data_IF_143617958653
#
_entry.id   IF_143617958653
#
_cell.length_a   1.000
_cell.length_b   1.000
_cell.length_c   1.000
_cell.angle_alpha   90.00
_cell.angle_beta   90.00
_cell.angle_gamma   90.00
#
_symmetry.space_group_name_H-M   'P 1'
#
loop_
_entity.id
_entity.type
_entity.pdbx_description
1 polymer ?
#
# COMPACT_ATOMS: atom_id res chain seq x y z
N UNK A 1 -77.71 -7.92 -15.19
CA UNK A 1 -76.94 -8.59 -15.11
C UNK A 1 -75.24 -7.23 -14.94
N UNK A 2 -75.04 -7.54 -13.57
CA UNK A 2 -73.39 -7.09 -12.87
C UNK A 2 -73.42 -5.55 -12.60
N UNK A 3 -73.07 -6.08 -11.38
CA UNK A 3 -73.12 -5.19 -9.94
C UNK A 3 -71.98 -3.91 -9.74
N UNK A 4 -72.32 -3.01 -9.07
CA UNK A 4 -71.59 -2.00 -8.85
C UNK A 4 -71.02 -2.69 -7.97
N UNK A 5 -69.23 -2.42 -8.05
CA UNK A 5 -67.86 -2.60 -6.99
C UNK A 5 -68.05 -1.05 -6.39
N UNK A 6 -67.78 -1.63 -4.73
CA UNK A 6 -67.64 -0.55 -3.80
C UNK A 6 -65.95 -0.51 -3.39
N UNK A 7 -65.76 0.96 -3.40
CA UNK A 7 -64.33 1.13 -2.75
C UNK A 7 -64.36 1.43 -1.47
N UNK A 8 -63.78 0.56 -0.57
CA UNK A 8 -63.26 1.45 0.71
C UNK A 8 -61.78 0.38 1.08
N UNK A 9 -60.47 1.31 1.30
CA UNK A 9 -59.65 0.67 2.24
C UNK A 9 -58.94 2.13 2.77
N UNK A 10 -59.47 2.23 3.77
CA UNK A 10 -59.10 3.46 5.16
C UNK A 10 -57.37 3.72 4.97
N UNK A 11 -57.31 5.09 5.38
CA UNK A 11 -56.88 6.07 5.88
C UNK A 11 -56.08 5.69 6.84
N UNK A 12 -54.32 5.49 6.90
CA UNK A 12 -54.05 6.04 8.38
C UNK A 12 -52.46 7.14 7.70
N UNK A 13 -52.82 8.27 8.53
CA UNK A 13 -52.01 8.95 8.84
C UNK A 13 -50.94 9.13 10.16
N UNK A 14 -49.96 10.38 10.53
CA UNK A 14 -48.32 10.00 10.89
C UNK A 14 -48.53 10.05 11.88
N UNK A 15 -47.70 9.22 13.27
CA UNK A 15 -46.73 10.05 13.81
C UNK A 15 -45.60 9.60 14.31
N UNK A 16 -44.63 10.65 15.06
CA UNK A 16 -43.63 10.71 15.37
C UNK A 16 -43.91 12.17 16.49
N UNK A 17 -42.85 11.64 18.07
CA UNK A 17 -41.73 11.74 18.37
C UNK A 17 -41.11 10.76 19.60
N UNK A 18 -40.35 11.43 19.64
CA UNK A 18 -38.77 11.21 21.04
C UNK A 18 -38.79 10.19 22.01
N UNK A 19 -37.40 9.60 22.09
CA UNK A 19 -36.71 9.75 23.43
C UNK A 19 -37.21 8.71 24.56
N UNK A 20 -35.51 8.19 25.15
CA UNK A 20 -34.92 7.70 26.00
C UNK A 20 -33.79 7.56 25.88
N UNK A 21 -32.69 8.34 26.39
CA UNK A 21 -31.51 7.87 26.80
C UNK A 21 -31.49 8.53 28.69
N UNK A 22 -30.43 7.88 29.56
CA UNK A 22 -28.84 7.98 28.87
C UNK A 22 -28.29 6.45 30.25
N UNK A 23 -26.97 6.74 30.50
CA UNK A 23 -26.44 6.06 31.39
C UNK A 23 -25.53 4.47 30.85
N UNK A 24 -24.13 4.25 30.82
CA UNK A 24 -23.34 4.71 31.71
C UNK A 24 -21.78 3.95 31.03
N UNK A 25 -21.04 5.35 31.69
CA UNK A 25 -19.51 5.21 31.70
C UNK A 25 -18.80 3.64 31.59
N UNK A 26 -17.79 3.49 30.97
CA UNK A 26 -16.30 2.85 31.50
C UNK A 26 -15.23 3.71 30.74
N UNK A 27 -14.53 4.59 31.12
CA UNK A 27 -13.39 4.79 31.00
C UNK A 27 -12.56 3.57 31.32
N UNK A 28 -11.36 2.86 30.72
CA UNK A 28 -10.32 2.91 31.06
C UNK A 28 -8.89 3.03 30.28
N UNK A 29 -7.93 2.98 31.10
CA UNK A 29 -6.93 4.04 30.65
C UNK A 29 -5.65 3.24 30.02
N UNK A 30 -5.01 3.60 29.07
CA UNK A 30 -3.78 4.39 28.74
C UNK A 30 -2.96 2.58 29.90
N UNK A 31 -2.11 1.60 29.11
CA UNK A 31 -0.58 1.22 29.10
C UNK A 31 -0.15 0.69 27.81
N UNK A 32 0.34 1.54 27.24
CA UNK A 32 1.64 0.84 26.68
C UNK A 32 2.84 0.15 27.10
N UNK A 33 2.95 -0.81 26.93
CA UNK A 33 3.96 -1.87 26.85
C UNK A 33 5.17 -1.77 26.06
N UNK A 34 5.58 -0.77 26.42
CA UNK A 34 7.18 -1.05 25.45
C UNK A 34 7.81 -1.67 25.98
N UNK A 35 8.10 -3.08 25.40
CA UNK A 35 8.95 -4.19 25.80
C UNK A 35 10.84 -3.84 24.83
N UNK A 36 11.61 -2.75 25.41
CA UNK A 36 13.00 -2.45 25.04
C UNK A 36 13.56 -3.97 25.51
N UNK A 37 13.73 -5.37 24.84
CA UNK A 37 14.71 -6.14 25.57
C UNK A 37 16.25 -5.97 24.48
N UNK A 38 16.85 -4.81 25.35
CA UNK A 38 18.61 -5.07 25.46
C UNK A 38 18.90 -5.53 26.70
N UNK A 39 19.33 -6.95 26.49
CA UNK A 39 20.12 -7.74 26.95
C UNK A 39 21.58 -7.53 26.42
N UNK A 40 22.51 -6.51 26.64
CA UNK A 40 24.15 -6.15 26.70
C UNK A 40 24.68 -7.23 27.52
N UNK A 41 25.52 -7.82 27.62
CA UNK A 41 25.89 -8.75 28.58
C UNK A 41 27.77 -8.45 27.88
N UNK A 42 28.27 -7.71 28.43
CA UNK A 42 29.66 -7.94 28.37
C UNK A 42 29.98 -8.61 29.86
N UNK A 43 30.90 -9.25 29.57
CA UNK A 43 31.86 -10.23 30.35
C UNK A 43 33.84 -9.56 29.66
N UNK A 44 33.84 -8.90 30.61
CA UNK A 44 35.17 -8.80 30.71
C UNK A 44 35.36 -8.89 32.32
N UNK A 45 36.64 -9.95 33.08
CA UNK A 45 38.03 -10.25 32.63
C UNK A 45 38.58 -11.44 33.59
N UNK A 46 39.39 -11.80 33.13
CA UNK A 46 40.85 -12.33 34.48
C UNK A 46 40.67 -13.84 34.01
N UNK A 47 42.02 -13.99 33.80
CA UNK A 47 42.94 -15.42 32.90
C UNK A 47 43.92 -15.37 32.80
N UNK A 48 44.83 -14.44 33.03
CA UNK A 48 46.56 -14.36 33.07
C UNK A 48 46.62 -15.26 34.03
N UNK A 49 47.29 -16.62 33.80
CA UNK A 49 48.77 -17.04 33.37
C UNK A 49 49.00 -17.66 32.54
N UNK A 50 49.65 -18.55 31.59
CA UNK A 50 50.18 -19.53 31.88
C UNK A 50 51.87 -19.34 30.69
N UNK A 51 53.00 -19.15 31.07
CA UNK A 51 54.36 -19.08 30.47
C UNK A 51 54.92 -20.03 30.07
N UNK A 52 54.59 -20.41 28.75
CA UNK A 52 55.91 -21.43 28.01
C UNK A 52 56.85 -20.94 27.09
N UNK A 53 58.35 -20.83 27.46
CA UNK A 53 59.11 -20.03 26.80
C UNK A 53 59.47 -20.65 25.33
N UNK A 54 59.96 -19.44 24.77
CA UNK A 54 60.79 -19.62 23.39
C UNK A 54 61.20 -20.80 22.50
N UNK A 55 60.63 -20.09 20.93
CA UNK A 55 61.66 -20.29 19.99
C UNK A 55 61.63 -18.45 19.06
N UNK A 56 62.67 -18.03 18.31
CA UNK A 56 62.92 -16.92 18.01
C UNK A 56 62.16 -16.16 16.51
N UNK A 57 61.85 -15.47 16.73
CA UNK A 57 61.88 -14.56 15.14
C UNK A 57 61.40 -14.76 13.93
N UNK A 58 60.24 -13.88 13.39
CA UNK A 58 60.66 -13.26 12.60
C UNK A 58 59.66 -11.84 12.41
N UNK A 59 59.83 -10.61 11.82
CA UNK A 59 59.39 -9.65 11.41
C UNK A 59 58.04 -9.76 10.95
N UNK A 60 57.13 -8.79 11.34
CA UNK A 60 55.80 -8.62 10.24
C UNK A 60 54.82 -8.46 10.61
N UNK A 61 54.60 -6.61 11.21
CA UNK A 61 53.02 -6.07 11.73
C UNK A 61 52.13 -6.81 10.86
N UNK A 62 50.99 -6.59 10.73
CA UNK A 62 49.65 -6.26 10.39
C UNK A 62 48.70 -6.33 11.66
N UNK A 63 48.46 -5.28 12.21
CA UNK A 63 47.37 -5.05 13.00
C UNK A 63 46.07 -4.08 11.93
N UNK A 64 44.89 -4.83 11.74
CA UNK A 64 43.72 -4.03 10.91
C UNK A 64 44.21 -4.42 9.41
N UNK A 65 43.38 -5.42 9.44
CA UNK A 65 41.98 -5.90 7.59
C UNK A 65 41.18 -6.37 8.22
N UNK A 66 40.21 -6.61 9.23
CA UNK A 66 38.93 -6.63 9.63
C UNK A 66 37.77 -5.45 9.23
N UNK A 67 38.30 -4.82 9.54
CA UNK A 67 37.76 -3.55 9.30
C UNK A 67 37.04 -2.94 7.84
N UNK A 68 38.24 -3.06 7.18
CA UNK A 68 37.92 -2.61 5.94
C UNK A 68 37.05 -3.44 5.33
N UNK A 69 37.19 -5.06 4.75
CA UNK A 69 36.46 -5.69 4.36
C UNK A 69 34.97 -5.28 4.58
N UNK A 70 34.78 -5.59 5.61
CA UNK A 70 33.08 -5.63 6.05
C UNK A 70 32.54 -4.08 5.80
N UNK A 71 33.71 -2.56 5.69
CA UNK A 71 33.30 -1.52 5.28
C UNK A 71 32.94 -1.61 4.06
N UNK A 72 34.22 -2.35 2.97
CA UNK A 72 33.70 -2.12 1.61
C UNK A 72 32.52 -3.19 0.95
N UNK A 73 32.07 -4.30 2.22
CA UNK A 73 30.65 -5.10 1.26
C UNK A 73 29.65 -4.40 1.64
N UNK A 74 29.85 -3.53 2.96
CA UNK A 74 28.91 -2.41 3.34
C UNK A 74 28.40 -1.34 2.03
N UNK A 75 29.59 -0.62 1.95
CA UNK A 75 29.51 0.04 0.89
C UNK A 75 28.97 -0.63 -0.55
N UNK A 76 29.67 -1.44 -1.12
CA UNK A 76 29.40 -2.26 -2.06
C UNK A 76 27.76 -2.57 -2.57
N UNK A 77 27.46 -2.79 -1.06
CA UNK A 77 25.58 -3.43 -1.13
C UNK A 77 25.27 -1.68 -0.44
N UNK A 78 25.64 -0.86 0.07
CA UNK A 78 24.80 0.03 -0.30
C UNK A 78 24.77 0.74 -1.60
N UNK A 79 25.66 0.59 -2.66
CA UNK A 79 25.75 1.38 -4.38
C UNK A 79 24.85 0.50 -4.88
N UNK A 80 24.91 -0.46 -4.72
CA UNK A 80 23.75 -2.07 -5.24
C UNK A 80 22.75 -1.27 -5.32
N UNK A 81 22.22 -1.24 -3.73
CA UNK A 81 20.89 -0.52 -3.29
C UNK A 81 20.69 0.49 -4.23
N UNK A 82 21.40 1.38 -4.21
CA UNK A 82 21.19 3.01 -4.77
C UNK A 82 20.92 2.54 -6.52
N UNK A 83 21.78 1.69 -6.92
CA UNK A 83 21.90 1.31 -8.71
C UNK A 83 20.19 1.01 -8.63
N UNK A 84 19.64 -0.14 -7.59
CA UNK A 84 18.48 -0.67 -7.88
C UNK A 84 17.10 0.01 -7.80
N UNK A 85 17.53 0.97 -6.59
CA UNK A 85 16.41 1.90 -6.65
C UNK A 85 16.16 3.15 -8.16
N UNK A 86 17.04 2.80 -8.40
CA UNK A 86 17.78 4.08 -9.69
C UNK A 86 16.84 3.26 -11.13
N UNK A 87 16.84 1.86 -11.00
CA UNK A 87 16.27 1.38 -12.20
C UNK A 87 14.99 0.53 -11.91
N UNK A 88 14.16 1.03 -11.35
CA UNK A 88 13.01 0.57 -10.52
C UNK A 88 12.05 1.31 -11.57
N UNK A 89 11.17 0.31 -12.04
CA UNK A 89 10.30 1.21 -13.12
C UNK A 89 9.12 1.90 -13.17
N UNK A 90 9.02 2.80 -13.05
CA UNK A 90 7.78 3.83 -12.88
C UNK A 90 6.93 4.00 -14.15
N UNK A 91 5.47 4.03 -13.51
CA UNK A 91 4.48 4.33 -14.42
C UNK A 91 3.95 5.61 -13.70
N UNK A 92 4.03 6.36 -14.68
CA UNK A 92 3.39 7.64 -14.79
C UNK A 92 2.31 8.48 -15.83
N UNK A 93 1.37 9.09 -15.10
CA UNK A 93 0.01 9.94 -16.11
C UNK A 93 -1.02 8.59 -15.72
N UNK A 94 -1.03 8.05 -14.31
CA UNK A 94 -1.84 7.32 -14.32
C UNK A 94 -3.49 7.80 -14.36
N UNK A 95 -4.00 7.71 -14.99
CA UNK A 95 -5.58 7.56 -15.14
C UNK A 95 -6.58 6.60 -15.73
N UNK A 96 -7.61 6.79 -15.29
CA UNK A 96 -8.63 5.99 -15.96
C UNK A 96 -8.98 6.71 -17.55
N UNK A 97 -9.85 5.45 -18.15
CA UNK A 97 -10.25 6.12 -19.66
C UNK A 97 -11.40 7.40 -19.36
N UNK A 98 -12.07 7.02 -18.49
CA UNK A 98 -13.04 8.40 -18.49
C UNK A 98 -13.79 8.30 -16.68
N UNK A 99 -15.05 9.03 -16.64
CA UNK A 99 -15.45 8.78 -15.25
C UNK A 99 -16.30 7.00 -15.28
N UNK A 100 -16.33 6.54 -14.17
CA UNK A 100 -16.85 5.15 -14.13
C UNK A 100 -18.20 5.64 -13.96
N UNK A 101 -18.78 3.96 -14.55
CA UNK A 101 -20.40 4.27 -14.41
C UNK A 101 -20.57 2.88 -14.28
N UNK A 102 -21.68 2.67 -13.52
CA UNK A 102 -22.20 1.50 -12.95
C UNK A 102 -22.49 0.73 -14.64
N UNK A 103 -22.12 -0.53 -14.27
CA UNK A 103 -22.65 -2.14 -15.28
C UNK A 103 -22.02 -1.27 -16.79
N UNK A 104 -20.97 -0.13 -16.90
CA UNK A 104 -19.97 0.34 -18.18
C UNK A 104 -18.26 -0.33 -17.55
N UNK A 105 -18.00 -0.75 -18.61
CA UNK A 105 -16.08 -1.00 -18.05
C UNK A 105 -15.67 0.27 -18.36
N UNK A 106 -14.76 0.20 -17.55
CA UNK A 106 -13.60 1.45 -17.56
C UNK A 106 -12.27 1.27 -17.47
N UNK A 107 -11.31 1.27 -18.14
CA UNK A 107 -10.14 0.66 -18.25
C UNK A 107 -9.10 2.02 -17.49
N UNK A 108 -8.01 1.43 -16.90
CA UNK A 108 -6.64 2.10 -15.99
C UNK A 108 -5.98 2.46 -17.49
N UNK A 109 -5.25 3.26 -17.03
CA UNK A 109 -4.38 4.23 -18.62
C UNK A 109 -3.15 4.53 -17.21
N UNK A 110 -1.97 4.46 -17.92
CA UNK A 110 -0.91 5.06 -17.55
C UNK A 110 0.54 5.36 -18.94
N UNK A 111 1.57 6.18 -18.38
CA UNK A 111 2.50 6.26 -19.92
C UNK A 111 3.47 5.26 -18.87
N UNK A 112 4.32 4.26 -19.43
CA UNK A 112 4.80 3.68 -19.03
C UNK A 112 6.89 4.22 -19.40
N UNK A 113 7.36 4.46 -18.38
CA UNK A 113 8.81 4.98 -18.40
C UNK A 113 10.02 4.51 -17.84
N UNK A 114 9.70 3.33 -18.36
CA UNK A 114 11.20 2.45 -18.07
C UNK A 114 11.93 2.16 -19.54
N UNK A 115 13.27 1.77 -19.47
CA UNK A 115 13.83 1.46 -20.82
C UNK A 115 13.55 -0.23 -20.96
N UNK A 116 13.22 -0.64 -20.12
CA UNK A 116 12.90 -2.27 -20.48
C UNK A 116 11.41 -2.39 -20.45
N UNK A 117 11.20 -3.44 -21.00
CA UNK A 117 9.88 -4.15 -21.32
C UNK A 117 9.26 -4.51 -20.01
N UNK A 118 7.40 -4.00 -19.79
CA UNK A 118 6.73 -4.62 -18.54
C UNK A 118 6.65 -5.96 -19.39
N UNK A 119 6.54 -6.35 -17.54
CA UNK A 119 6.28 -7.88 -17.22
C UNK A 119 5.15 -8.00 -16.76
N UNK A 120 4.96 -8.22 -15.47
CA UNK A 120 4.10 -8.67 -14.80
C UNK A 120 3.37 -7.75 -13.65
N UNK A 121 3.07 -6.55 -14.27
CA UNK A 121 2.94 -5.01 -13.61
C UNK A 121 1.63 -5.63 -13.04
N UNK A 122 1.33 -5.05 -11.99
CA UNK A 122 0.10 -5.05 -10.87
C UNK A 122 -0.92 -4.15 -11.07
N UNK A 123 -1.84 -4.51 -11.42
CA UNK A 123 -3.15 -3.75 -11.75
C UNK A 123 -4.23 -3.80 -10.33
N UNK A 124 -4.43 -2.67 -9.84
CA UNK A 124 -5.49 -2.66 -9.03
C UNK A 124 -6.60 -1.45 -8.64
N UNK A 125 -8.05 -1.89 -8.42
CA UNK A 125 -8.78 -0.82 -8.65
C UNK A 125 -9.25 -0.26 -6.42
N UNK A 126 -9.31 0.62 -6.35
CA UNK A 126 -9.79 1.15 -4.84
C UNK A 126 -10.21 1.56 -4.97
N UNK A 127 -11.23 1.74 -3.85
CA UNK A 127 -12.76 1.99 -3.81
C UNK A 127 -12.64 2.79 -2.22
N UNK A 128 -13.06 4.08 -2.24
CA UNK A 128 -13.11 4.76 -0.85
C UNK A 128 -14.47 5.13 -0.47
N UNK A 129 -15.44 3.93 -0.01
CA UNK A 129 -16.80 4.66 0.57
C UNK A 129 -17.10 5.63 1.49
N UNK A 130 -16.52 5.72 2.31
CA UNK A 130 -15.78 6.40 3.28
C UNK A 130 -14.23 7.58 3.12
N UNK A 131 -14.40 8.30 4.46
CA UNK A 131 -12.81 9.03 4.50
C UNK A 131 -11.34 8.37 4.92
N UNK A 132 -11.89 7.22 5.55
CA UNK A 132 -10.72 6.61 6.13
C UNK A 132 -10.47 5.07 5.53
N UNK A 133 -11.70 4.52 5.16
CA UNK A 133 -11.68 2.82 4.53
C UNK A 133 -11.06 3.04 3.22
N UNK A 134 -9.99 2.32 3.30
CA UNK A 134 -9.87 1.97 1.19
C UNK A 134 -9.74 0.54 1.41
N UNK A 135 -10.57 -0.09 0.45
CA UNK A 135 -10.79 -1.46 0.19
C UNK A 135 -10.55 -1.60 -1.94
N UNK A 136 -9.80 -2.77 -1.98
CA UNK A 136 -9.62 -3.31 -3.52
C UNK A 136 -10.95 -4.04 -3.61
N UNK A 137 -11.16 -3.12 -5.22
CA UNK A 137 -12.70 -3.72 -6.00
C UNK A 137 -12.57 -4.24 -7.08
N UNK A 138 -10.87 -4.42 -7.73
CA UNK A 138 -10.51 -4.96 -8.82
C UNK A 138 -8.84 -5.27 -9.03
N UNK A 139 -8.69 -6.07 -9.47
CA UNK A 139 -7.12 -6.64 -9.97
C UNK A 139 -6.66 -6.71 -11.35
N UNK A 140 -7.56 -6.07 -12.39
CA UNK A 140 -7.44 -6.61 -13.79
C UNK A 140 -7.10 -4.58 -13.95
N UNK A 141 -6.25 -4.72 -15.48
CA UNK A 141 -6.66 -3.74 -15.82
C UNK A 141 -7.78 -2.74 -16.18
N UNK A 142 -9.03 -3.69 -16.62
CA UNK A 142 -10.31 -2.95 -16.80
C UNK A 142 -10.95 -3.47 -15.56
N UNK A 143 -12.07 -2.80 -15.55
CA UNK A 143 -13.06 -3.11 -14.07
C UNK A 143 -14.67 -2.58 -14.39
N UNK A 144 -15.79 -3.40 -14.14
CA UNK A 144 -17.02 -2.85 -14.30
C UNK A 144 -17.75 -2.35 -13.18
N UNK A 145 -18.12 -1.17 -12.72
CA UNK A 145 -18.29 -1.15 -11.75
C UNK A 145 -19.59 -1.20 -11.18
N UNK A 146 -19.83 -2.06 -10.16
CA UNK A 146 -21.18 -2.63 -9.85
C UNK A 146 -22.26 -1.43 -9.14
N UNK A 147 -23.59 -1.77 -8.87
CA UNK A 147 -24.27 -0.91 -8.37
C UNK A 147 -23.62 -0.46 -6.97
N UNK A 148 -23.14 -1.42 -5.77
CA UNK A 148 -22.92 -1.44 -4.85
C UNK A 148 -21.68 0.06 -4.74
N UNK A 149 -20.60 0.33 -5.85
CA UNK A 149 -19.97 1.25 -6.08
C UNK A 149 -20.41 2.79 -6.51
N UNK A 150 -21.87 2.89 -6.65
CA UNK A 150 -22.21 4.20 -6.95
C UNK A 150 -22.41 5.37 -6.16
N UNK A 151 -21.95 6.58 -6.55
CA UNK A 151 -21.51 7.67 -5.61
C UNK A 151 -20.12 6.96 -4.51
N UNK A 152 -19.49 5.71 -4.68
CA UNK A 152 -18.33 5.87 -4.54
C UNK A 152 -17.35 6.28 -4.76
N UNK A 153 -16.22 7.03 -4.28
CA UNK A 153 -14.99 7.35 -5.21
C UNK A 153 -14.27 5.98 -5.20
N UNK A 154 -13.47 5.93 -6.37
CA UNK A 154 -12.50 4.56 -7.19
C UNK A 154 -11.61 5.67 -7.27
N UNK A 155 -10.45 4.72 -7.50
CA UNK A 155 -8.94 5.10 -8.35
C UNK A 155 -8.45 3.39 -9.05
N UNK A 156 -7.89 3.83 -10.01
CA UNK A 156 -6.92 3.09 -10.90
C UNK A 156 -5.77 3.04 -10.05
N UNK A 157 -4.79 1.74 -9.24
CA UNK A 157 -3.45 2.07 -9.44
C UNK A 157 -2.44 0.73 -10.38
N UNK A 158 -1.58 1.18 -10.68
CA UNK A 158 -0.65 0.18 -10.75
C UNK A 158 0.87 0.51 -10.02
N UNK A 159 0.92 -1.27 -10.39
CA UNK A 159 3.02 -1.77 -9.58
C UNK A 159 3.62 -2.07 -10.81
N UNK A 160 4.41 -1.07 -11.51
CA UNK A 160 5.11 -1.69 -12.54
C UNK A 160 6.00 -2.46 -12.23
N UNK A 161 5.83 -3.32 -13.28
CA UNK A 161 7.56 -4.42 -12.65
C UNK A 161 7.71 -4.48 -14.14
N UNK A 162 9.58 -5.28 -14.29
CA UNK A 162 10.53 -5.67 -14.58
C UNK A 162 10.96 -6.76 -15.03
N UNK A 163 11.03 -7.20 -15.76
CA UNK A 163 12.26 -8.53 -15.52
C UNK A 163 11.21 -9.81 -14.73
N UNK A 164 11.65 -11.26 -14.46
CA UNK A 164 11.26 -12.53 -14.32
C UNK A 164 12.26 -12.75 -13.17
N UNK A 165 12.28 -13.77 -12.03
CA UNK A 165 12.80 -14.47 -11.12
C UNK A 165 14.19 -13.35 -10.56
N UNK A 166 15.08 -13.76 -10.24
CA UNK A 166 15.84 -12.99 -9.32
C UNK A 166 16.43 -11.49 -10.04
N UNK A 167 16.12 -11.16 -11.41
CA UNK A 167 16.20 -10.20 -11.91
C UNK A 167 14.99 -9.04 -11.60
N UNK A 168 13.82 -9.66 -11.02
CA UNK A 168 12.23 -9.37 -11.02
C UNK A 168 12.40 -7.82 -9.84
N UNK A 169 12.44 -6.56 -10.91
CA UNK A 169 12.52 -5.23 -10.33
C UNK A 169 11.12 -5.22 -10.08
N UNK A 170 10.26 -4.34 -9.45
CA UNK A 170 9.14 -3.52 -9.01
C UNK A 170 9.39 -1.91 -8.61
N UNK A 171 8.60 -1.27 -9.07
CA UNK A 171 8.61 -0.14 -8.88
C UNK A 171 7.35 0.94 -7.79
N UNK A 172 7.30 1.90 -7.62
CA UNK A 172 6.32 2.43 -6.37
C UNK A 172 4.36 2.17 -6.80
N UNK A 173 4.34 1.96 -5.87
CA UNK A 173 2.48 1.76 -6.48
C UNK A 173 1.69 3.39 -6.96
N UNK A 174 1.52 3.68 -8.38
CA UNK A 174 1.34 5.21 -8.49
C UNK A 174 -0.27 4.59 -8.80
N UNK A 175 -1.17 5.92 -8.79
CA UNK A 175 -2.75 5.71 -8.54
C UNK A 175 -2.96 7.23 -9.18
N UNK A 176 -3.98 7.04 -9.99
CA UNK A 176 -4.92 8.02 -10.62
C UNK A 176 -5.45 8.97 -9.40
N UNK A 177 -6.04 9.90 -9.68
CA UNK A 177 -6.91 10.53 -8.80
C UNK A 177 -8.65 10.10 -7.88
N UNK A 178 -8.73 10.16 -7.35
CA UNK A 178 -9.75 9.78 -6.93
C UNK A 178 -11.47 10.42 -7.43
N UNK A 179 -12.12 9.65 -8.08
CA UNK A 179 -13.51 10.36 -9.01
C UNK A 179 -14.45 8.88 -8.53
N UNK A 180 -15.70 9.68 -8.31
CA UNK A 180 -16.95 9.12 -7.98
C UNK A 180 -17.32 8.90 -8.73
N UNK A 181 -18.04 7.41 -8.80
CA UNK A 181 -18.84 6.88 -9.80
C UNK A 181 -20.12 7.12 -9.99
N UNK A 182 -20.41 7.24 -11.02
CA UNK A 182 -21.20 8.06 -11.64
C UNK A 182 -21.77 9.94 -12.10
N UNK A 183 -20.74 9.96 -10.89
CA UNK A 183 -20.64 11.54 -10.60
C UNK A 183 -20.59 12.31 -11.99
N UNK A 184 -19.95 13.32 -11.97
CA UNK A 184 -20.61 15.07 -12.84
C UNK A 184 -18.95 14.24 -14.04
N UNK A 185 -19.11 14.12 -14.93
CA UNK A 185 -18.06 14.47 -16.47
C UNK A 185 -17.33 15.35 -15.94
N UNK A 186 -16.19 15.29 -15.16
CA UNK A 186 -14.96 16.07 -15.61
C UNK A 186 -15.12 16.71 -16.69
N UNK A 187 -15.44 18.11 -17.08
CA UNK A 187 -15.39 18.54 -18.18
C UNK A 187 -14.23 18.86 -19.15
N UNK A 188 -13.82 18.37 -19.65
CA UNK A 188 -12.41 17.68 -20.30
C UNK A 188 -12.24 19.20 -21.73
N UNK A 189 -11.19 20.04 -21.02
CA UNK A 189 -11.47 21.16 -21.47
C UNK A 189 -11.78 20.85 -23.16
N UNK A 190 -12.55 21.96 -23.77
CA UNK A 190 -12.32 22.25 -25.00
C UNK A 190 -11.36 23.79 -25.17
N UNK A 191 -10.32 23.39 -25.77
CA UNK A 191 -9.07 24.12 -25.90
C UNK A 191 -8.44 23.52 -27.50
#
# INVERSE_FOLDING_TARGET
MTTTHIETSTTVLPDSPEACTPASRRAAAIRQRVIVSTAMAMALLAGCTEYQASTPSVSGGEAAHEGSSLSASAQAGADAKVVEARMRPVAAAVAMSGTPQVGRVVSGTYRWMADWPETESVHLWEAAPGPTRIRVVGRAREMMPSAGLRGVRIRYCVKPVIGTGASRLTGHKTCSAWTTVDGPKAAHDAG
#
